data_IF_717855598554
#
_entry.id   IF_717855598554
#
_cell.length_a   1.000
_cell.length_b   1.000
_cell.length_c   1.000
_cell.angle_alpha   90.00
_cell.angle_beta   90.00
_cell.angle_gamma   90.00
#
_symmetry.space_group_name_H-M   'P 1'
#
loop_
_entity.id
_entity.type
_entity.pdbx_description
1 polymer ?
#
# COMPACT_ATOMS: atom_id res chain seq x y z
N UNK A 1 17.52 8.55 23.13
CA UNK A 1 17.68 7.00 23.09
C UNK A 1 15.95 6.63 22.99
N UNK A 2 15.22 7.16 23.68
CA UNK A 2 13.85 6.58 23.36
C UNK A 2 13.26 6.79 22.38
N UNK A 3 13.74 7.88 21.34
CA UNK A 3 12.31 8.08 20.15
C UNK A 3 13.15 7.41 19.02
N UNK A 4 14.78 7.30 19.07
CA UNK A 4 15.34 6.54 18.10
C UNK A 4 14.71 5.04 18.18
N UNK A 5 14.80 4.57 19.72
CA UNK A 5 13.61 3.17 19.42
C UNK A 5 12.63 3.39 18.95
N UNK A 6 12.12 4.27 19.40
CA UNK A 6 10.35 4.53 18.58
C UNK A 6 10.82 4.26 17.08
N UNK A 7 11.48 4.92 16.28
CA UNK A 7 11.71 5.19 15.13
C UNK A 7 12.36 3.57 14.59
N UNK A 8 13.14 3.19 15.16
CA UNK A 8 13.35 1.81 14.53
C UNK A 8 12.74 0.74 14.78
N UNK A 9 11.36 0.78 15.45
CA UNK A 9 10.34 -0.51 15.90
C UNK A 9 9.36 0.15 14.93
N UNK A 10 9.49 1.01 15.05
CA UNK A 10 7.97 1.51 13.54
C UNK A 10 8.40 1.19 12.38
N UNK A 11 9.93 1.65 12.12
CA UNK A 11 10.61 0.87 10.66
C UNK A 11 10.19 -0.67 10.66
N UNK A 12 10.72 -0.57 11.49
CA UNK A 12 10.66 -2.77 11.36
C UNK A 12 8.87 -3.13 11.57
N UNK A 13 8.06 -2.64 11.58
CA UNK A 13 6.98 -2.76 11.96
C UNK A 13 6.45 -2.64 10.62
N UNK A 14 6.74 -1.30 9.91
CA UNK A 14 6.27 -1.00 8.73
C UNK A 14 6.51 -2.00 7.62
N UNK A 15 8.25 -2.86 7.73
CA UNK A 15 8.68 -3.85 6.98
C UNK A 15 7.91 -4.86 7.58
N UNK A 16 7.52 -5.20 8.23
CA UNK A 16 7.16 -6.53 8.49
C UNK A 16 5.32 -6.46 8.43
N UNK A 17 4.66 -5.43 8.10
CA UNK A 17 3.44 -5.16 7.63
C UNK A 17 3.23 -5.17 6.08
N UNK A 18 4.70 -4.91 5.20
CA UNK A 18 5.03 -4.82 4.32
C UNK A 18 5.20 -6.25 3.65
N UNK A 19 5.78 -7.03 4.21
CA UNK A 19 6.21 -8.94 4.13
C UNK A 19 5.02 -9.36 4.03
N UNK A 20 4.21 -9.44 5.15
CA UNK A 20 3.14 -9.83 5.83
C UNK A 20 2.04 -9.59 4.66
N UNK A 21 1.95 -8.43 3.35
CA UNK A 21 0.84 -7.97 2.69
C UNK A 21 1.37 -8.69 1.45
N UNK A 22 2.95 -8.49 1.46
CA UNK A 22 2.99 -9.16 -0.05
C UNK A 22 2.66 -10.70 0.16
N UNK A 23 3.41 -11.81 1.55
CA UNK A 23 2.74 -12.98 1.47
C UNK A 23 1.27 -13.30 1.51
N UNK A 24 0.27 -12.64 1.94
CA UNK A 24 -1.47 -12.47 1.84
C UNK A 24 -1.78 -12.24 0.32
N UNK A 25 -0.79 -11.64 -0.57
CA UNK A 25 -0.82 -11.31 -1.83
C UNK A 25 -0.79 -12.25 -2.76
N UNK A 26 0.59 -13.00 -2.65
CA UNK A 26 0.58 -14.13 -2.80
C UNK A 26 0.27 -15.43 -2.80
N UNK A 27 -0.69 -15.36 -1.56
CA UNK A 27 -1.56 -16.42 -1.10
C UNK A 27 -2.84 -16.14 -1.78
N UNK A 28 -3.34 -14.96 -1.75
CA UNK A 28 -4.13 -14.94 -2.42
C UNK A 28 -4.29 -15.22 -4.22
N UNK A 29 -3.20 -14.86 -4.77
CA UNK A 29 -2.89 -15.23 -6.38
C UNK A 29 -3.36 -17.24 -6.48
N UNK A 30 -2.12 -17.61 -5.21
CA UNK A 30 -2.14 -18.98 -5.74
C UNK A 30 -3.28 -19.76 -4.94
N UNK A 31 -4.54 -19.07 -4.27
CA UNK A 31 -6.13 -19.66 -3.77
C UNK A 31 -6.65 -19.64 -5.08
N UNK A 32 -6.46 -18.29 -6.08
CA UNK A 32 -7.20 -18.31 -7.58
C UNK A 32 -7.18 -18.88 -8.15
N UNK A 33 -5.74 -19.25 -8.56
CA UNK A 33 -5.04 -20.10 -9.53
C UNK A 33 -5.71 -21.75 -9.46
N UNK A 34 -5.55 -22.58 -7.75
CA UNK A 34 -5.94 -23.24 -7.15
C UNK A 34 -7.65 -23.24 -7.60
N UNK A 35 -8.18 -22.39 -7.34
CA UNK A 35 -9.68 -22.33 -7.20
C UNK A 35 -10.44 -22.47 -8.96
N UNK A 36 -9.47 -21.82 -9.97
CA UNK A 36 -9.59 -21.36 -11.10
C UNK A 36 -9.57 -23.34 -11.88
N UNK A 37 -7.91 -23.59 -11.43
CA UNK A 37 -7.84 -24.93 -11.75
C UNK A 37 -9.13 -25.84 -11.66
N UNK A 38 -9.85 -25.98 -10.37
CA UNK A 38 -10.75 -27.07 -9.37
C UNK A 38 -11.71 -26.80 -10.44
N UNK A 39 -12.22 -24.91 -10.49
CA UNK A 39 -13.61 -25.77 -11.41
C UNK A 39 -13.31 -25.58 -12.62
N UNK A 40 -12.11 -25.63 -13.53
CA UNK A 40 -11.53 -26.19 -14.79
C UNK A 40 -11.54 -27.96 -14.90
N UNK A 41 -11.30 -28.75 -14.01
CA UNK A 41 -11.30 -29.73 -13.38
C UNK A 41 -12.68 -30.55 -13.63
N UNK A 42 -13.47 -29.34 -12.46
CA UNK A 42 -14.56 -30.31 -12.39
C UNK A 42 -15.90 -30.31 -13.88
N UNK A 43 -15.95 -28.69 -13.62
CA UNK A 43 -16.88 -28.53 -15.26
C UNK A 43 -16.46 -28.67 -16.76
N UNK A 44 -14.83 -28.74 -16.56
CA UNK A 44 -14.11 -28.65 -17.88
C UNK A 44 -14.41 -29.86 -18.22
N UNK A 45 -14.08 -31.22 -17.82
CA UNK A 45 -14.38 -32.41 -18.44
C UNK A 45 -16.08 -32.87 -19.25
N UNK A 46 -16.87 -31.82 -18.20
CA UNK A 46 -18.30 -31.59 -19.51
C UNK A 46 -18.22 -31.23 -20.54
N UNK A 47 -17.65 -30.38 -20.87
CA UNK A 47 -17.32 -29.06 -21.84
C UNK A 47 -16.81 -29.78 -23.34
N UNK A 48 -15.62 -31.09 -23.04
CA UNK A 48 -15.82 -32.09 -24.66
C UNK A 48 -16.96 -32.92 -24.73
N UNK A 49 -17.65 -33.36 -23.52
CA UNK A 49 -19.15 -33.78 -24.11
C UNK A 49 -20.40 -33.01 -24.46
N UNK A 50 -20.11 -31.42 -23.95
CA UNK A 50 -21.37 -30.62 -24.12
C UNK A 50 -20.85 -30.17 -25.85
N UNK A 51 -19.53 -29.71 -26.39
CA UNK A 51 -19.41 -29.22 -27.27
C UNK A 51 -19.76 -30.69 -28.52
N UNK A 52 -19.33 -31.10 -28.10
CA UNK A 52 -20.16 -32.65 -28.99
C UNK A 52 -21.40 -32.81 -28.84
N UNK A 53 -22.18 -32.89 -27.90
CA UNK A 53 -23.60 -32.69 -28.07
C UNK A 53 -24.43 -31.99 -28.76
N UNK A 54 -23.57 -30.54 -28.52
CA UNK A 54 -24.10 -28.99 -29.04
C UNK A 54 -23.78 -29.23 -30.71
N UNK A 55 -22.90 -29.64 -30.85
CA UNK A 55 -22.65 -30.01 -32.48
C UNK A 55 -23.51 -31.17 -33.03
N UNK A 56 -23.69 -32.22 -31.92
CA UNK A 56 -24.95 -33.34 -32.50
C UNK A 56 -26.14 -32.67 -32.64
N UNK A 57 -26.32 -31.90 -31.71
CA UNK A 57 -27.97 -31.19 -31.91
C UNK A 57 -28.29 -30.14 -33.02
N UNK A 58 -27.63 -30.11 -33.70
CA UNK A 58 -28.04 -28.51 -34.97
C UNK A 58 -27.88 -27.52 -35.08
N UNK A 59 -27.63 -27.27 -33.41
CA UNK A 59 -27.13 -25.81 -33.47
C UNK A 59 -25.57 -25.83 -34.18
N UNK A 60 -25.44 -24.54 -35.15
CA UNK A 60 -24.64 -24.71 -35.75
C UNK A 60 -23.63 -24.20 -34.94
N UNK A 61 -22.03 -24.15 -35.10
CA UNK A 61 -21.36 -23.91 -34.19
C UNK A 61 -21.26 -22.39 -35.23
N UNK A 62 -21.39 -21.45 -35.43
CA UNK A 62 -21.48 -20.31 -36.13
C UNK A 62 -21.72 -19.30 -35.31
N UNK A 63 -20.98 -18.14 -34.75
CA UNK A 63 -20.91 -16.98 -34.41
C UNK A 63 -21.55 -16.09 -35.66
N UNK A 64 -23.18 -16.17 -35.03
CA UNK A 64 -24.31 -15.21 -35.61
C UNK A 64 -23.75 -14.19 -35.33
N UNK A 65 -23.08 -13.13 -36.46
CA UNK A 65 -22.32 -11.60 -35.90
C UNK A 65 -23.25 -10.37 -35.66
N UNK A 66 -24.63 -10.79 -34.56
CA UNK A 66 -25.59 -10.11 -34.10
C UNK A 66 -25.99 -10.16 -32.60
N UNK A 67 -24.88 -9.70 -31.65
CA UNK A 67 -24.97 -10.04 -30.34
C UNK A 67 -23.98 -9.78 -29.80
N UNK A 68 -23.30 -8.20 -29.38
CA UNK A 68 -22.50 -8.36 -28.71
C UNK A 68 -22.79 -8.47 -27.18
N UNK A 69 -22.24 -9.27 -26.93
CA UNK A 69 -22.27 -9.21 -25.20
C UNK A 69 -23.30 -10.10 -25.02
N UNK A 70 -23.15 -11.09 -24.29
CA UNK A 70 -23.88 -11.94 -23.02
C UNK A 70 -24.26 -13.50 -24.23
N UNK A 71 -23.77 -14.54 -24.10
CA UNK A 71 -24.25 -15.81 -23.55
C UNK A 71 -22.83 -16.85 -23.33
N UNK A 72 -22.15 -17.40 -22.68
CA UNK A 72 -21.27 -17.79 -22.02
C UNK A 72 -22.00 -18.59 -21.28
N UNK A 73 -23.32 -18.27 -21.28
CA UNK A 73 -24.41 -18.93 -20.08
C UNK A 73 -25.34 -20.50 -20.73
N UNK A 74 -25.54 -20.38 -21.83
CA UNK A 74 -26.09 -21.40 -22.40
C UNK A 74 -25.93 -22.77 -22.23
N UNK A 75 -24.88 -22.94 -21.80
CA UNK A 75 -24.13 -24.45 -21.78
C UNK A 75 -23.57 -24.69 -20.45
N UNK A 76 -23.64 -23.70 -19.20
CA UNK A 76 -23.40 -23.89 -18.15
C UNK A 76 -24.29 -24.36 -17.04
N UNK A 77 -24.03 -25.77 -16.00
CA UNK A 77 -25.12 -26.07 -14.87
C UNK A 77 -25.25 -25.40 -14.58
N UNK A 78 -26.64 -25.01 -13.92
CA UNK A 78 -26.66 -23.83 -12.68
C UNK A 78 -25.93 -23.73 -11.44
N UNK A 79 -25.31 -25.24 -11.26
CA UNK A 79 -24.58 -25.26 -9.88
C UNK A 79 -22.99 -24.65 -10.33
N UNK A 80 -22.75 -24.80 -11.25
CA UNK A 80 -21.33 -24.35 -12.24
C UNK A 80 -21.87 -22.65 -12.06
N UNK A 81 -22.57 -22.14 -12.46
CA UNK A 81 -22.73 -20.69 -12.28
C UNK A 81 -22.53 -20.34 -11.05
N UNK A 82 -23.25 -20.72 -9.78
CA UNK A 82 -23.20 -20.14 -8.43
C UNK A 82 -21.95 -20.26 -7.55
N UNK A 83 -20.97 -21.44 -8.05
CA UNK A 83 -19.41 -21.57 -8.26
C UNK A 83 -18.69 -20.91 -8.64
N UNK A 84 -19.18 -20.59 -9.89
CA UNK A 84 -18.04 -19.75 -10.34
C UNK A 84 -18.60 -17.73 -9.58
N UNK A 85 -19.63 -17.39 -9.34
CA UNK A 85 -19.87 -16.33 -8.57
C UNK A 85 -19.95 -16.43 -7.25
N UNK A 86 -19.50 -17.17 -6.75
CA UNK A 86 -19.25 -17.26 -5.13
C UNK A 86 -17.69 -17.03 -5.57
N UNK A 87 -16.87 -17.35 -6.03
CA UNK A 87 -15.75 -17.41 -6.16
C UNK A 87 -15.52 -15.59 -6.53
N UNK A 88 -15.86 -15.42 -7.70
CA UNK A 88 -15.81 -14.47 -8.13
C UNK A 88 -16.72 -13.37 -7.02
N UNK A 89 -17.37 -13.35 -6.16
CA UNK A 89 -17.41 -12.18 -4.95
C UNK A 89 -16.19 -12.37 -3.70
N UNK A 90 -16.28 -13.48 -3.63
CA UNK A 90 -14.96 -13.48 -2.25
C UNK A 90 -13.56 -13.11 -3.37
N UNK A 91 -13.50 -13.78 -4.27
CA UNK A 91 -12.37 -12.73 -5.09
C UNK A 91 -12.59 -11.09 -4.55
N UNK A 92 -13.40 -11.11 -5.34
CA UNK A 92 -13.96 -9.21 -5.09
C UNK A 92 -13.49 -8.48 -3.98
N UNK A 93 -13.79 -8.99 -2.62
CA UNK A 93 -13.65 -8.85 -1.47
C UNK A 93 -12.38 -8.82 -0.58
N UNK A 94 -11.72 -9.88 -1.23
CA UNK A 94 -10.14 -10.09 -0.83
C UNK A 94 -9.16 -9.21 -1.13
N UNK A 95 -9.51 -8.98 -2.65
CA UNK A 95 -8.68 -8.18 -3.39
C UNK A 95 -9.02 -6.59 -3.04
N UNK A 96 -10.25 -6.21 -2.93
CA UNK A 96 -10.32 -4.67 -2.14
C UNK A 96 -9.52 -4.72 -0.50
N UNK A 97 -10.11 -5.52 0.14
CA UNK A 97 -9.33 -5.41 1.13
C UNK A 97 -7.63 -5.48 1.56
N UNK A 98 -7.58 -6.26 0.31
CA UNK A 98 -5.83 -5.97 0.15
C UNK A 98 -5.55 -4.68 -0.56
N UNK A 99 -6.15 -4.14 -1.45
CA UNK A 99 -5.63 -3.19 -1.85
C UNK A 99 -6.25 -1.74 -0.76
N UNK A 100 -6.93 -1.92 -0.13
CA UNK A 100 -7.17 -1.68 1.62
C UNK A 100 -6.25 -1.33 2.03
N UNK A 101 -5.94 -2.03 2.62
CA UNK A 101 -4.42 -2.64 3.28
C UNK A 101 -3.29 -1.94 2.46
N UNK A 102 -3.07 -1.99 1.37
CA UNK A 102 -1.77 -1.80 0.47
C UNK A 102 -2.28 0.14 0.93
N UNK A 103 -2.95 0.86 0.55
CA UNK A 103 -3.73 2.14 0.89
C UNK A 103 -3.21 2.57 2.14
N UNK A 104 -3.76 1.87 2.86
CA UNK A 104 -3.44 2.47 4.58
C UNK A 104 -1.89 2.38 4.86
N UNK A 105 -1.12 1.42 4.39
CA UNK A 105 0.21 1.12 4.66
C UNK A 105 0.83 2.25 4.00
N UNK A 106 0.96 2.65 2.57
CA UNK A 106 1.10 4.15 2.30
C UNK A 106 1.03 5.01 2.88
N UNK A 107 -0.46 5.33 3.18
CA UNK A 107 -0.72 6.73 3.77
C UNK A 107 0.23 6.68 5.38
N UNK A 108 0.82 5.45 6.14
CA UNK A 108 1.47 5.26 7.60
C UNK A 108 2.86 5.86 6.98
N UNK A 109 3.44 5.35 6.23
CA UNK A 109 4.37 5.50 5.54
C UNK A 109 5.32 6.64 5.21
N UNK A 110 4.53 7.31 4.45
CA UNK A 110 4.06 8.84 4.16
C UNK A 110 4.34 9.65 5.21
N UNK A 111 3.26 9.16 6.62
CA UNK A 111 3.55 10.15 7.29
C UNK A 111 4.71 9.97 8.32
N UNK A 112 5.36 9.12 8.53
CA UNK A 112 6.34 8.46 9.15
C UNK A 112 8.10 9.18 8.32
N UNK A 113 8.04 9.24 7.12
CA UNK A 113 8.85 9.58 6.44
C UNK A 113 8.45 11.34 6.82
N UNK A 114 7.93 11.85 6.83
CA UNK A 114 7.74 12.95 7.17
C UNK A 114 8.06 13.57 8.57
N UNK A 115 7.89 12.67 9.89
CA UNK A 115 7.93 12.77 11.09
C UNK A 115 9.79 12.68 11.27
N UNK A 116 9.98 11.86 9.96
CA UNK A 116 11.82 11.31 9.64
C UNK A 116 12.14 13.27 9.29
N UNK A 117 11.78 13.29 8.30
CA UNK A 117 12.27 14.53 7.29
C UNK A 117 12.48 16.39 8.22
N UNK A 118 11.08 15.98 8.98
CA UNK A 118 11.09 16.94 10.03
C UNK A 118 12.06 16.88 11.53
N UNK A 119 12.76 15.76 11.34
CA UNK A 119 13.74 15.07 12.49
C UNK A 119 15.03 15.39 12.47
N UNK A 120 15.22 15.46 10.80
CA UNK A 120 16.29 15.72 10.13
C UNK A 120 17.04 17.24 9.67
N UNK A 121 15.51 18.01 10.06
CA UNK A 121 15.94 19.17 9.93
C UNK A 121 16.11 20.36 10.72
N UNK A 122 14.72 19.67 11.91
CA UNK A 122 15.71 20.10 13.53
C UNK A 122 16.76 19.67 13.63
N UNK A 123 17.58 18.58 13.06
CA UNK A 123 18.76 18.07 13.93
C UNK A 123 19.82 19.32 13.07
N UNK A 124 19.48 19.28 12.22
CA UNK A 124 19.99 20.40 10.88
C UNK A 124 20.11 21.19 11.58
N UNK A 125 19.36 22.10 12.01
CA UNK A 125 18.62 23.85 12.49
C UNK A 125 19.69 24.01 13.94
N UNK A 126 19.69 22.68 14.75
CA UNK A 126 20.53 22.64 15.99
C UNK A 126 21.66 22.28 15.68
N UNK A 127 22.19 21.87 14.92
CA UNK A 127 23.72 21.77 14.51
C UNK A 127 24.20 23.52 13.67
N UNK A 128 23.51 24.30 13.20
CA UNK A 128 23.54 25.26 12.56
C UNK A 128 23.64 26.39 13.90
N UNK A 129 22.64 26.12 14.35
CA UNK A 129 22.48 27.03 15.51
C UNK A 129 23.41 26.77 16.99
N UNK A 130 23.99 25.67 17.31
CA UNK A 130 24.91 25.75 18.43
C UNK A 130 26.50 26.17 17.58
N UNK A 131 26.25 26.01 16.49
CA UNK A 131 27.46 26.68 15.90
C UNK A 131 27.47 27.92 15.60
N UNK A 132 26.26 28.73 15.61
CA UNK A 132 26.57 29.85 15.51
C UNK A 132 26.31 30.50 17.21
N UNK A 133 25.62 29.81 17.65
CA UNK A 133 25.96 30.31 19.65
C UNK A 133 27.00 29.86 19.40
N UNK A 134 27.71 29.19 19.57
CA UNK A 134 29.48 28.58 19.83
C UNK A 134 30.45 29.63 19.22
N UNK A 135 30.03 30.20 17.91
CA UNK A 135 30.94 31.13 17.11
C UNK A 135 30.81 32.97 18.16
N UNK A 136 29.00 32.72 18.26
CA UNK A 136 28.92 34.39 19.40
C UNK A 136 29.97 34.14 20.33
N UNK A 137 29.31 33.05 21.10
CA UNK A 137 30.22 32.96 22.70
C UNK A 137 31.35 33.37 22.87
N UNK A 138 32.21 32.57 20.98
CA UNK A 138 33.92 32.83 21.32
C UNK A 138 34.20 34.33 20.73
N UNK A 139 33.47 35.02 20.17
CA UNK A 139 33.58 36.49 19.99
C UNK A 139 33.34 37.60 20.84
N UNK A 140 32.47 36.87 21.53
CA UNK A 140 32.14 38.04 23.12
C UNK A 140 33.36 37.70 23.70
N UNK A 141 33.71 36.38 23.96
CA UNK A 141 35.11 35.97 24.96
C UNK A 141 35.93 36.58 24.42
N UNK A 142 36.48 37.06 23.38
CA UNK A 142 37.78 37.78 22.24
C UNK A 142 37.22 39.29 22.93
N UNK A 143 35.85 39.58 22.85
CA UNK A 143 35.95 41.18 23.24
C UNK A 143 35.60 41.55 24.32
N UNK A 144 35.66 40.33 25.51
CA UNK A 144 35.88 40.54 27.12
C UNK A 144 37.54 40.29 27.34
N UNK A 145 38.35 40.07 26.54
CA UNK A 145 39.64 39.59 26.89
C UNK A 145 40.47 41.40 26.10
N UNK A 146 39.84 42.06 25.28
CA UNK A 146 40.58 42.92 24.78
C UNK A 146 40.20 44.60 25.59
N UNK A 147 39.42 44.23 27.04
CA UNK A 147 39.43 45.38 27.41
C UNK A 147 40.32 46.04 28.37
N UNK A 148 41.49 46.42 27.62
CA UNK A 148 43.04 46.35 28.64
C UNK A 148 43.97 46.99 28.19
N UNK A 149 43.98 47.70 27.28
CA UNK A 149 44.95 48.22 26.68
C UNK A 149 44.43 49.65 25.35
N UNK A 150 44.72 51.02 25.70
CA UNK A 150 44.26 52.24 25.03
C UNK A 150 45.06 51.86 23.68
N UNK A 151 44.84 52.03 22.43
CA UNK A 151 45.31 53.06 21.68
C UNK A 151 44.20 52.50 20.05
N UNK A 152 43.72 53.43 19.79
CA UNK A 152 43.45 54.24 18.41
C UNK A 152 42.44 53.92 17.90
N UNK A 153 41.46 54.44 16.94
CA UNK A 153 40.37 53.54 16.03
C UNK A 153 41.58 54.02 14.49
N UNK A 154 41.95 52.57 14.30
CA UNK A 154 42.03 52.47 12.65
C UNK A 154 40.92 51.65 11.50
N UNK A 155 40.78 51.69 10.55
CA UNK A 155 39.66 51.35 9.76
C UNK A 155 39.50 50.50 9.58
N UNK A 156 38.33 49.88 9.20
CA UNK A 156 37.87 48.22 8.86
C UNK A 156 38.40 47.75 7.26
N UNK A 157 39.39 46.64 8.08
CA UNK A 157 39.63 46.13 6.95
C UNK A 157 38.99 44.49 6.91
N UNK A 158 38.89 43.75 4.99
CA UNK A 158 38.23 43.33 4.73
C UNK A 158 38.34 41.59 5.37
N UNK A 159 36.92 41.41 5.77
CA UNK A 159 36.91 39.80 6.17
C UNK A 159 36.73 38.67 4.85
N UNK A 160 38.21 38.60 4.78
CA UNK A 160 38.02 37.16 3.83
C UNK A 160 39.49 36.74 4.02
N UNK A 161 39.40 35.60 4.65
CA UNK A 161 40.62 34.61 5.01
C UNK A 161 40.54 34.17 6.52
N UNK A 162 40.48 32.57 6.12
CA UNK A 162 40.29 31.51 7.90
C UNK A 162 41.33 32.35 8.34
N UNK A 163 41.31 32.89 9.80
CA UNK A 163 42.42 32.95 10.71
C UNK A 163 43.60 31.94 10.88
N UNK A 164 43.95 30.72 10.53
CA UNK A 164 44.77 29.96 11.01
C UNK A 164 45.90 30.62 11.62
N UNK A 165 45.20 30.91 13.13
CA UNK A 165 46.38 31.00 14.20
C UNK A 165 47.20 30.41 14.52
N UNK A 166 48.38 30.89 14.22
CA UNK A 166 49.75 30.76 14.44
C UNK A 166 50.21 30.12 15.57
N UNK A 167 50.81 29.17 16.03
CA UNK A 167 51.47 28.07 16.75
C UNK A 167 52.46 28.94 18.01
N UNK A 168 52.85 30.19 17.37
CA UNK A 168 52.56 31.90 18.29
C UNK A 168 51.74 32.31 19.19
N UNK A 169 50.96 32.39 18.73
CA UNK A 169 50.30 33.00 18.54
C UNK A 169 49.35 32.78 19.79
N UNK A 170 48.86 31.20 19.71
CA UNK A 170 48.31 29.84 20.52
C UNK A 170 48.96 30.20 22.09
N UNK A 171 50.15 30.16 22.27
CA UNK A 171 51.47 30.11 23.13
C UNK A 171 50.80 31.36 23.98
N UNK A 172 50.75 32.74 22.92
CA UNK A 172 50.80 33.67 24.01
C UNK A 172 49.59 33.98 24.73
N UNK A 173 48.44 33.40 23.63
CA UNK A 173 47.03 33.38 24.10
C UNK A 173 46.91 32.52 25.81
N UNK A 174 47.98 31.09 25.51
CA UNK A 174 47.36 30.00 26.40
C UNK A 174 48.35 30.65 27.95
N UNK A 175 49.39 31.63 27.47
CA UNK A 175 50.17 32.13 28.79
C UNK A 175 49.42 33.64 29.49
N UNK A 176 48.38 34.19 28.75
CA UNK A 176 47.60 35.08 29.35
C UNK A 176 46.19 34.36 30.35
N UNK A 177 45.78 33.26 29.91
CA UNK A 177 44.49 32.23 30.48
C UNK A 177 45.13 32.06 32.08
N UNK A 178 43.69 32.32 32.86
CA UNK A 178 43.66 31.66 34.07
C UNK A 178 44.10 30.19 33.90
N UNK A 179 45.29 29.04 34.54
CA UNK A 179 45.12 27.98 34.63
C UNK A 179 43.67 26.83 34.58
N UNK A 180 42.70 27.61 35.20
CA UNK A 180 41.56 27.28 35.73
C UNK A 180 40.65 27.48 34.29
N UNK A 181 40.90 28.56 33.30
CA UNK A 181 40.17 28.47 32.10
C UNK A 181 40.89 27.58 31.28
N UNK A 182 42.17 27.41 31.11
CA UNK A 182 42.31 26.24 30.24
C UNK A 182 41.44 24.96 30.66
N UNK A 183 41.90 24.58 31.63
CA UNK A 183 40.81 23.38 31.91
C UNK A 183 39.46 23.57 31.74
N UNK A 184 38.66 24.32 31.91
CA UNK A 184 37.40 24.68 31.38
C UNK A 184 37.74 24.50 29.99
N UNK A 185 37.83 25.30 29.18
CA UNK A 185 38.50 25.02 27.78
C UNK A 185 37.96 23.62 27.07
N UNK A 186 39.17 23.18 27.40
CA UNK A 186 39.61 21.42 27.72
C UNK A 186 38.41 20.91 27.83
N UNK A 187 38.13 20.74 28.56
CA UNK A 187 36.27 20.07 29.11
C UNK A 187 35.10 20.48 28.28
N UNK A 188 34.73 21.72 27.71
CA UNK A 188 34.22 22.30 26.89
C UNK A 188 34.87 22.08 25.41
N UNK A 189 35.46 22.07 25.02
CA UNK A 189 35.87 21.64 24.00
C UNK A 189 35.34 19.47 23.47
N UNK A 190 36.18 19.43 24.85
CA UNK A 190 35.87 17.49 24.66
C UNK A 190 34.23 17.15 25.01
N UNK A 191 33.39 18.33 25.40
CA UNK A 191 31.75 18.16 25.59
C UNK A 191 31.32 18.39 24.10
N UNK A 192 31.92 19.28 23.48
CA UNK A 192 31.47 19.94 22.04
C UNK A 192 31.57 18.63 20.96
N UNK A 193 32.98 18.48 20.63
CA UNK A 193 33.04 17.02 19.83
C UNK A 193 32.60 15.39 20.68
N UNK A 194 32.18 15.28 21.18
CA UNK A 194 31.32 14.38 21.56
C UNK A 194 29.88 14.74 21.39
N UNK A 195 29.21 15.91 21.60
CA UNK A 195 28.13 16.52 20.75
C UNK A 195 27.92 16.47 19.55
N UNK A 196 28.85 16.63 18.48
CA UNK A 196 29.14 16.61 17.52
C UNK A 196 28.99 14.96 16.62
N UNK A 197 29.79 14.18 17.84
CA UNK A 197 29.72 12.80 17.04
C UNK A 197 28.48 11.98 17.22
N UNK A 198 27.65 12.66 18.42
CA UNK A 198 26.04 12.50 19.25
C UNK A 198 25.33 12.45 17.68
N UNK A 199 25.57 14.16 16.75
CA UNK A 199 24.35 14.51 15.87
C UNK A 199 24.69 14.01 15.02
N UNK A 200 26.13 13.94 14.45
CA UNK A 200 26.58 13.02 12.98
C UNK A 200 25.72 11.94 13.22
N UNK A 201 26.00 10.76 14.36
CA UNK A 201 25.46 9.48 14.89
C UNK A 201 23.89 9.67 14.36
N UNK A 202 23.19 10.59 14.73
CA UNK A 202 21.66 10.55 14.93
C UNK A 202 21.13 11.33 13.50
N UNK A 203 21.83 12.23 12.54
CA UNK A 203 21.63 12.43 11.41
C UNK A 203 21.95 11.12 9.96
N UNK A 204 23.13 10.66 10.44
CA UNK A 204 23.15 9.62 9.63
C UNK A 204 22.33 8.43 9.91
N UNK A 205 21.84 8.23 11.42
CA UNK A 205 20.91 7.13 11.45
C UNK A 205 19.49 7.76 10.90
N UNK A 206 19.08 8.84 10.60
CA UNK A 206 18.06 8.95 9.94
C UNK A 206 18.26 9.59 8.77
N UNK A 207 19.19 9.35 8.01
CA UNK A 207 19.39 9.21 6.48
C UNK A 207 18.79 8.19 6.02
N UNK A 208 19.82 6.98 7.20
CA UNK A 208 19.64 6.00 6.57
C UNK A 208 18.12 5.45 6.42
N UNK A 209 17.23 5.59 7.62
CA UNK A 209 15.71 5.43 7.93
C UNK A 209 15.36 6.01 6.43
N UNK A 210 15.73 7.32 6.05
CA UNK A 210 14.79 8.47 5.12
C UNK A 210 14.84 7.09 3.95
N UNK A 211 16.17 6.77 3.85
CA UNK A 211 16.35 6.22 2.56
C UNK A 211 15.97 4.44 2.29
N UNK A 212 15.69 3.96 3.09
CA UNK A 212 15.07 2.64 3.71
C UNK A 212 13.26 2.78 3.62
N UNK A 213 13.27 3.92 4.30
CA UNK A 213 11.55 4.25 3.65
C UNK A 213 11.14 4.58 2.64
N UNK A 214 11.97 5.58 2.04
CA UNK A 214 11.75 5.83 0.52
C UNK A 214 11.82 4.71 -0.39
N UNK A 215 12.60 3.66 -0.19
CA UNK A 215 12.63 2.37 -0.82
C UNK A 215 11.57 2.02 -0.70
N UNK A 216 10.66 1.69 0.45
CA UNK A 216 9.35 0.75 0.34
C UNK A 216 8.46 1.43 0.28
N UNK A 217 8.51 2.75 0.62
CA UNK A 217 7.33 3.71 -0.67
C UNK A 217 7.63 3.73 -2.14
N UNK A 218 8.69 3.45 -2.51
CA UNK A 218 9.04 3.69 -4.15
C UNK A 218 8.03 1.81 -4.13
N UNK A 219 8.18 0.83 -3.70
CA UNK A 219 7.88 -0.43 -4.13
C UNK A 219 6.11 -0.32 -3.76
N UNK A 220 5.80 0.22 -2.92
CA UNK A 220 4.32 0.36 -2.64
C UNK A 220 3.82 0.57 -3.43
N UNK A 221 4.29 2.47 -4.00
CA UNK A 221 3.69 3.25 -5.09
C UNK A 221 3.59 2.41 -6.43
N UNK A 222 4.60 1.35 -6.66
CA UNK A 222 4.71 0.62 -7.85
C UNK A 222 3.54 -0.50 -7.73
N UNK A 223 3.31 -0.88 -6.54
CA UNK A 223 2.59 -1.98 -6.28
C UNK A 223 1.17 -1.63 -6.44
N UNK A 224 0.90 0.10 -6.29
CA UNK A 224 -0.34 0.02 -6.08
C UNK A 224 -1.06 0.58 -7.68
N UNK A 225 -0.23 1.82 -8.57
CA UNK A 225 0.05 1.77 -9.33
C UNK A 225 -0.67 0.73 -10.49
N UNK A 226 0.06 -0.39 -10.65
CA UNK A 226 -0.51 -1.66 -11.52
C UNK A 226 -1.22 -2.68 -10.68
N UNK A 227 -1.79 -2.27 -9.70
CA UNK A 227 -3.56 -2.58 -8.95
C UNK A 227 -4.26 -2.04 -9.17
N UNK A 228 -4.35 -0.45 -9.37
CA UNK A 228 -5.14 0.65 -9.14
C UNK A 228 -6.11 0.01 -10.61
N UNK A 229 -5.85 -0.18 -11.63
CA UNK A 229 -6.73 -0.03 -12.89
C UNK A 229 -7.64 -1.46 -12.97
N UNK A 230 -6.65 -2.60 -12.13
CA UNK A 230 -7.32 -3.88 -12.14
C UNK A 230 -8.64 -3.61 -11.07
N UNK A 231 -8.24 -3.34 -9.39
CA UNK A 231 -9.07 -2.77 -8.86
C UNK A 231 -10.61 -2.42 -9.70
N UNK A 232 -10.14 -0.84 -10.14
CA UNK A 232 -11.29 -0.66 -10.72
C UNK A 232 -12.09 -1.10 -11.57
N UNK A 233 -11.97 -2.41 -12.10
CA UNK A 233 -12.81 -3.17 -13.48
C UNK A 233 -13.38 -4.53 -12.30
N UNK A 234 -12.30 -4.33 -11.28
CA UNK A 234 -13.06 -5.61 -10.37
C UNK A 234 -14.64 -4.64 -9.31
N UNK A 235 -14.30 -3.33 -9.47
CA UNK A 235 -15.73 -2.87 -8.34
C UNK A 235 -16.20 -2.37 -9.16
N UNK A 236 -16.25 -2.29 -10.20
CA UNK A 236 -17.24 -2.35 -11.16
C UNK A 236 -17.45 -3.30 -11.68
N UNK A 237 -17.26 -4.71 -11.65
CA UNK A 237 -17.78 -6.15 -12.16
C UNK A 237 -18.41 -6.68 -10.95
N UNK A 238 -18.21 -5.78 -9.56
CA UNK A 238 -18.63 -6.20 -8.58
C UNK A 238 -20.00 -5.98 -8.54
N UNK A 239 -20.15 -4.55 -8.75
CA UNK A 239 -21.59 -3.87 -9.28
C UNK A 239 -22.30 -4.27 -9.76
N UNK A 240 -21.81 -4.59 -11.22
CA UNK A 240 -22.21 -5.48 -12.26
C UNK A 240 -23.39 -6.42 -11.99
N UNK A 241 -22.09 -7.49 -10.89
CA UNK A 241 -22.59 -8.71 -10.26
C UNK A 241 -23.60 -8.87 -9.05
N UNK A 242 -23.88 -7.93 -8.50
CA UNK A 242 -24.62 -7.08 -7.28
C UNK A 242 -25.91 -7.38 -8.33
N UNK A 243 -26.13 -6.69 -9.33
CA UNK A 243 -27.72 -6.26 -10.03
C UNK A 243 -27.65 -7.64 -10.42
N UNK A 244 -27.07 -8.45 -11.34
CA UNK A 244 -27.31 -9.86 -12.19
C UNK A 244 -27.75 -11.15 -10.48
N UNK A 245 -26.90 -10.56 -9.95
CA UNK A 245 -27.72 -11.75 -8.64
C UNK A 245 -29.18 -11.03 -8.22
N UNK A 246 -29.19 -10.15 -8.35
CA UNK A 246 -30.75 -9.38 -7.65
C UNK A 246 -31.74 -10.01 -9.17
N UNK A 247 -31.33 -10.06 -10.74
CA UNK A 247 -31.97 -10.36 -11.51
C UNK A 247 -32.32 -11.93 -11.53
N UNK A 248 -31.06 -13.05 -11.51
CA UNK A 248 -31.33 -14.76 -11.20
C UNK A 248 -32.32 -15.14 -10.52
N UNK A 249 -32.09 -13.96 -9.29
CA UNK A 249 -32.86 -14.89 -7.84
C UNK A 249 -34.22 -14.62 -8.32
N UNK A 250 -34.44 -13.41 -8.92
CA UNK A 250 -35.73 -13.87 -9.46
C UNK A 250 -36.27 -14.53 -10.28
N UNK A 251 -35.36 -14.74 -11.59
CA UNK A 251 -35.53 -15.56 -12.53
C UNK A 251 -35.90 -16.77 -12.20
N UNK A 252 -35.11 -17.08 -11.25
CA UNK A 252 -34.99 -18.67 -10.61
C UNK A 252 -36.28 -18.73 -9.77
N UNK A 253 -36.35 -17.80 -8.86
CA UNK A 253 -37.85 -18.10 -8.09
C UNK A 253 -39.15 -18.17 -8.90
N UNK A 254 -38.84 -17.32 -10.56
CA UNK A 254 -40.12 -17.02 -10.89
C UNK A 254 -40.06 -18.47 -11.97
N UNK A 255 -38.98 -19.15 -12.16
CA UNK A 255 -38.93 -20.72 -12.62
C UNK A 255 -39.13 -21.54 -11.97
N UNK A 256 -39.04 -21.54 -10.64
CA UNK A 256 -39.64 -22.57 -9.77
C UNK A 256 -41.45 -22.43 -9.89
N UNK A 257 -42.24 -21.18 -9.67
CA UNK A 257 -43.12 -20.79 -9.72
C UNK A 257 -44.06 -21.05 -11.01
N UNK A 258 -43.41 -21.22 -12.09
CA UNK A 258 -43.80 -21.90 -12.98
C UNK A 258 -44.14 -23.05 -13.25
N UNK A 259 -45.34 -23.87 -12.48
CA UNK A 259 -45.69 -25.03 -12.52
C UNK A 259 -45.39 -25.50 -14.15
N UNK A 260 -45.17 -27.03 -14.10
CA UNK A 260 -44.69 -27.39 -15.33
C UNK A 260 -45.80 -26.96 -16.31
N UNK A 261 -45.74 -25.99 -17.47
CA UNK A 261 -46.58 -26.17 -18.64
C UNK A 261 -46.87 -27.65 -18.95
N UNK A 262 -45.55 -28.81 -18.56
CA UNK A 262 -46.24 -30.16 -19.33
C UNK A 262 -46.92 -30.57 -18.25
N UNK A 263 -47.44 -30.07 -17.41
CA UNK A 263 -48.18 -30.72 -16.24
C UNK A 263 -49.68 -30.61 -16.46
N UNK A 264 -49.48 -29.23 -16.85
CA UNK A 264 -50.84 -28.63 -16.53
C UNK A 264 -51.22 -29.10 -18.76
N UNK A 265 -50.71 -29.52 -19.70
CA UNK A 265 -50.70 -30.12 -21.02
C UNK A 265 -51.64 -32.00 -20.25
N UNK A 266 -50.57 -32.32 -19.34
CA UNK A 266 -50.84 -33.88 -19.36
C UNK A 266 -52.43 -33.77 -18.58
N UNK A 267 -52.65 -32.98 -17.42
CA UNK A 267 -53.90 -33.10 -16.66
C UNK A 267 -55.04 -32.26 -17.93
N UNK A 268 -55.13 -31.29 -18.33
CA UNK A 268 -55.59 -31.35 -19.50
C UNK A 268 -55.99 -32.34 -20.76
N UNK A 269 -55.09 -32.95 -21.33
CA UNK A 269 -55.54 -34.02 -21.93
C UNK A 269 -56.21 -35.08 -21.03
N UNK A 270 -55.84 -35.96 -20.04
CA UNK A 270 -56.45 -36.58 -19.38
C UNK A 270 -57.88 -36.15 -19.24
N UNK A 271 -58.06 -34.82 -18.62
CA UNK A 271 -59.47 -34.55 -18.54
C UNK A 271 -60.22 -35.07 -19.28
N UNK A 272 -59.56 -33.91 -21.02
CA UNK A 272 -60.47 -34.36 -22.15
C UNK A 272 -60.83 -35.63 -22.90
N UNK A 273 -59.93 -36.69 -22.46
CA UNK A 273 -60.22 -37.92 -22.61
C UNK A 273 -61.04 -38.47 -21.46
N UNK A 274 -61.07 -38.41 -20.46
CA UNK A 274 -62.06 -38.71 -19.76
C UNK A 274 -63.65 -38.37 -19.56
N UNK A 275 -63.55 -37.15 -20.16
CA UNK A 275 -64.94 -36.60 -20.42
C UNK A 275 -65.54 -37.18 -21.84
N UNK A 276 -64.87 -37.00 -22.50
CA UNK A 276 -65.28 -38.00 -24.35
C UNK A 276 -66.02 -39.20 -23.54
N UNK A 277 -65.04 -39.96 -22.90
CA UNK A 277 -65.66 -41.51 -22.26
C UNK A 277 -66.95 -41.16 -21.78
N UNK A 278 -67.01 -40.49 -20.80
CA UNK A 278 -68.52 -40.16 -20.00
C UNK A 278 -69.09 -40.02 -21.10
N UNK A 279 -69.42 -38.97 -22.43
CA UNK A 279 -70.24 -38.12 -22.85
C UNK A 279 -70.62 -39.41 -24.07
N UNK A 280 -69.49 -40.41 -24.36
CA UNK A 280 -70.18 -41.67 -25.27
C UNK A 280 -71.31 -42.64 -24.12
N UNK A 281 -70.96 -42.37 -22.71
CA UNK A 281 -71.50 -43.43 -22.08
C UNK A 281 -72.96 -43.06 -22.08
N UNK A 282 -73.28 -41.70 -21.80
CA UNK A 282 -74.68 -41.26 -22.01
C UNK A 282 -75.60 -41.26 -22.93
N UNK A 283 -75.16 -40.58 -23.97
CA UNK A 283 -75.84 -40.72 -25.02
C UNK A 283 -75.50 -41.70 -26.26
#
# INVERSE_FOLDING_TARGET
>A
PDRDAIDSSTSLLLHDLSSSLTNLSSAESLRQETHASVLRSRYGRGRAGRILFRWAGGKSALPDGSGAGGDDGEGKSGEQLRDEEIARVTRAVRESVLWFLRRALEGAVVRQRELVERRIERARERERSVLYKSAQQQQESAAGAGAGAGARPEEPMPSGGDPAITEAESKEIESQLSPEQLQLFAEENDSMLQYYQDTLSKVQHAEKSLLEISSLQQSLVSHLATQEDYIGQLVTDAAATQTNIGGGNRELRRATEKRSTAQAVFWGTVGVCTWLVVWDLIF
#
